data_IF_190778473964
#
_entry.id   IF_190778473964
#
_cell.length_a   1.000
_cell.length_b   1.000
_cell.length_c   1.000
_cell.angle_alpha   90.00
_cell.angle_beta   90.00
_cell.angle_gamma   90.00
#
_symmetry.space_group_name_H-M   'P 1'
#
loop_
_entity.id
_entity.type
_entity.pdbx_description
1 polymer ?
#
# COMPACT_ATOMS: atom_id res chain seq x y z
N UNK A 1 11.33 -16.43 5.95
CA UNK A 1 12.38 -16.30 6.35
C UNK A 1 13.00 -14.77 6.73
N UNK A 2 12.78 -13.87 6.05
CA UNK A 2 13.36 -12.28 6.33
C UNK A 2 12.11 -11.60 7.30
N UNK A 3 11.29 -11.57 6.71
CA UNK A 3 9.91 -10.99 7.47
C UNK A 3 9.43 -11.53 8.88
N UNK A 4 9.13 -13.16 8.48
CA UNK A 4 9.24 -13.76 10.61
C UNK A 4 9.88 -12.71 11.12
N UNK A 5 11.45 -13.03 10.88
CA UNK A 5 12.68 -13.04 11.49
C UNK A 5 12.67 -11.54 12.21
N UNK A 6 12.27 -10.75 11.37
CA UNK A 6 11.52 -9.55 11.58
C UNK A 6 10.57 -9.30 12.89
N UNK A 7 9.72 -10.06 12.68
CA UNK A 7 8.59 -10.09 13.28
C UNK A 7 8.85 -10.47 14.67
N UNK A 8 9.39 -11.66 14.84
CA UNK A 8 10.29 -12.23 15.95
C UNK A 8 10.76 -11.22 16.81
N UNK A 9 11.58 -10.59 16.35
CA UNK A 9 12.42 -9.50 17.17
C UNK A 9 11.59 -7.84 17.48
N UNK A 10 10.78 -7.84 16.49
CA UNK A 10 10.31 -6.57 16.71
C UNK A 10 8.51 -7.26 16.76
N UNK A 11 7.84 -7.19 18.01
CA UNK A 11 6.36 -7.35 17.58
C UNK A 11 5.21 -5.99 17.59
N UNK A 12 5.66 -5.43 16.95
CA UNK A 12 4.67 -4.27 15.81
C UNK A 12 5.41 -4.27 14.87
N UNK A 13 5.00 -4.61 13.75
CA UNK A 13 5.54 -4.22 12.82
C UNK A 13 4.67 -3.92 11.77
N UNK A 14 4.62 -2.59 10.92
CA UNK A 14 3.90 -2.36 9.36
C UNK A 14 4.35 -2.13 8.23
N UNK A 15 3.69 -2.49 7.43
CA UNK A 15 4.04 -2.54 6.15
C UNK A 15 3.15 -1.85 4.90
N UNK A 16 3.75 -1.44 3.83
CA UNK A 16 2.81 -1.06 2.86
C UNK A 16 3.23 -1.76 1.97
N UNK A 17 1.96 -2.54 1.19
CA UNK A 17 2.17 -3.49 -0.01
C UNK A 17 0.95 -3.07 -0.87
N UNK A 18 1.04 -3.67 -2.46
CA UNK A 18 -0.24 -3.61 -3.26
C UNK A 18 -1.43 -5.28 -3.05
N UNK A 19 -2.17 -4.52 -2.95
CA UNK A 19 -3.40 -5.63 -2.39
C UNK A 19 -3.33 -6.89 -2.90
N UNK A 20 -2.67 -6.99 -4.28
CA UNK A 20 -2.38 -8.73 -4.48
C UNK A 20 -0.86 -9.68 -3.84
N UNK A 21 -0.61 -8.54 -2.65
CA UNK A 21 0.49 -8.50 -1.44
C UNK A 21 -0.36 -9.10 -0.39
N UNK A 22 -1.59 -8.75 0.04
CA UNK A 22 -2.72 -9.30 0.97
C UNK A 22 -2.26 -9.94 1.66
N UNK A 23 -2.71 -11.64 0.98
CA UNK A 23 -2.86 -12.32 1.63
C UNK A 23 -1.68 -13.24 2.21
N UNK A 24 -0.37 -12.43 1.38
CA UNK A 24 1.06 -13.33 1.87
C UNK A 24 0.87 -12.47 3.46
N UNK A 25 0.97 -11.49 3.55
CA UNK A 25 1.07 -10.51 4.85
C UNK A 25 0.11 -10.93 5.81
N UNK A 26 -0.92 -11.27 5.24
CA UNK A 26 -2.05 -12.18 6.28
C UNK A 26 -1.62 -13.21 6.89
N UNK A 27 -1.10 -14.08 6.01
CA UNK A 27 -0.40 -15.46 6.93
C UNK A 27 0.35 -15.24 7.41
N UNK A 28 1.43 -14.22 7.58
CA UNK A 28 2.11 -13.77 8.53
C UNK A 28 1.60 -13.06 9.92
N UNK A 29 0.49 -13.16 10.02
CA UNK A 29 -0.21 -11.88 10.87
C UNK A 29 -0.47 -10.69 11.28
N UNK A 30 0.14 -10.31 9.79
CA UNK A 30 -0.60 -9.07 9.78
C UNK A 30 -2.07 -8.65 9.32
N UNK A 31 -2.94 -7.65 9.11
CA UNK A 31 -3.90 -7.42 9.60
C UNK A 31 -3.89 -5.92 8.70
N UNK A 32 -4.79 -5.82 7.50
CA UNK A 32 -5.05 -4.66 6.56
C UNK A 32 -5.54 -3.34 7.83
N UNK A 33 -5.24 -2.03 8.10
CA UNK A 33 -5.80 -1.03 8.64
C UNK A 33 -5.90 0.16 7.68
N UNK A 34 -5.40 0.29 6.64
CA UNK A 34 -5.57 1.13 6.19
C UNK A 34 -5.03 1.52 4.64
N UNK A 35 -5.60 2.61 3.69
CA UNK A 35 -5.28 2.70 2.36
C UNK A 35 -4.45 3.78 2.25
N UNK A 36 -3.55 3.94 1.91
CA UNK A 36 -2.49 5.23 1.13
C UNK A 36 -1.94 5.02 -0.17
N UNK A 37 -2.84 5.93 -1.14
CA UNK A 37 -2.84 5.82 -2.58
C UNK A 37 -2.83 4.39 -2.77
N UNK A 38 -1.91 3.71 -3.99
CA UNK A 38 -1.76 2.66 -4.20
C UNK A 38 -1.60 1.16 -3.79
N UNK A 39 -1.28 1.96 -2.13
CA UNK A 39 -0.74 0.77 -1.08
C UNK A 39 -1.84 0.72 0.21
N UNK A 40 -1.99 -1.13 0.52
CA UNK A 40 -2.45 -1.31 1.57
C UNK A 40 -1.36 -1.41 2.68
N UNK A 41 -1.96 -0.54 3.69
CA UNK A 41 -1.19 -0.28 5.09
C UNK A 41 -1.72 -1.75 6.16
N UNK A 42 -1.10 -2.38 6.57
CA UNK A 42 -0.91 -3.93 7.38
C UNK A 42 0.09 -3.62 8.25
N UNK A 43 -0.55 -3.98 9.75
CA UNK A 43 -0.11 -3.94 11.06
C UNK A 43 0.11 -5.56 11.44
N UNK A 44 0.76 -6.13 12.12
CA UNK A 44 0.77 -7.02 13.14
C UNK A 44 -0.12 -7.03 14.86
N UNK A 45 -0.05 -5.47 14.56
CA UNK A 45 -1.43 -5.54 15.61
C UNK A 45 -2.80 -4.44 15.60
N UNK A 46 -3.93 -5.05 15.80
CA UNK A 46 -5.31 -4.19 15.44
C UNK A 46 -5.45 -2.80 15.77
N UNK A 47 -4.06 -2.18 15.92
CA UNK A 47 -3.86 -0.68 16.48
C UNK A 47 -2.86 -0.40 15.33
N UNK A 48 -2.76 0.67 14.83
CA UNK A 48 -1.82 1.69 13.67
C UNK A 48 -0.82 1.57 14.77
N UNK A 49 0.61 1.26 14.34
CA UNK A 49 1.69 1.97 14.69
C UNK A 49 1.98 3.18 14.84
N UNK A 50 2.57 3.92 16.50
CA UNK A 50 2.92 5.11 16.62
C UNK A 50 4.36 5.54 15.32
N UNK A 51 4.35 4.09 14.59
CA UNK A 51 5.75 4.43 13.62
C UNK A 51 5.01 5.67 12.78
N UNK A 52 6.09 6.51 12.28
CA UNK A 52 6.03 7.53 11.05
C UNK A 52 6.28 6.58 9.22
N UNK A 53 4.94 6.18 8.69
CA UNK A 53 5.34 5.99 7.44
C UNK A 53 5.70 7.16 6.63
N UNK A 54 6.64 7.10 6.44
CA UNK A 54 7.60 8.59 5.84
C UNK A 54 7.35 7.65 4.10
N UNK A 55 6.12 9.12 3.48
CA UNK A 55 6.05 8.98 2.24
C UNK A 55 7.19 10.44 1.93
N UNK A 56 7.90 9.42 0.92
CA UNK A 56 8.90 10.77 0.35
C UNK A 56 8.37 11.47 -0.84
N UNK A 57 8.34 12.65 -0.57
CA UNK A 57 7.73 13.45 -1.84
C UNK A 57 8.73 13.53 -2.87
N UNK A 58 8.26 12.86 -3.67
CA UNK A 58 8.63 12.81 -5.52
C UNK A 58 9.19 13.87 -6.43
N UNK A 59 8.27 15.12 -5.64
CA UNK A 59 8.00 16.06 -6.77
C UNK A 59 9.49 16.77 -7.26
N UNK A 60 10.13 17.07 -6.06
CA UNK A 60 11.53 17.48 -6.71
C UNK A 60 12.26 16.66 -7.39
N UNK A 61 11.93 15.91 -7.34
CA UNK A 61 13.14 14.50 -8.57
C UNK A 61 12.46 14.81 -9.72
N UNK A 62 11.15 14.85 -9.60
CA UNK A 62 10.58 14.81 -11.54
C UNK A 62 11.22 16.20 -11.90
N UNK A 63 11.51 17.35 -11.34
CA UNK A 63 11.43 18.64 -11.38
C UNK A 63 12.95 18.70 -11.77
N UNK A 64 14.26 17.67 -11.56
CA UNK A 64 15.61 17.58 -11.43
C UNK A 64 16.05 17.86 -13.24
N UNK A 65 17.23 18.17 -13.51
CA UNK A 65 17.77 18.79 -15.01
C UNK A 65 17.68 17.11 -15.71
N UNK A 66 18.51 16.50 -14.89
CA UNK A 66 18.91 15.14 -14.81
C UNK A 66 17.45 14.40 -15.04
N UNK A 67 16.36 14.09 -14.48
CA UNK A 67 15.13 13.06 -14.71
C UNK A 67 14.55 13.66 -16.29
N UNK A 68 14.45 15.32 -16.52
CA UNK A 68 13.98 15.68 -17.51
C UNK A 68 15.13 15.48 -18.89
N UNK A 69 15.86 15.38 -18.40
CA UNK A 69 16.68 15.22 -19.84
C UNK A 69 16.68 13.63 -19.71
N UNK A 70 16.18 12.54 -18.77
CA UNK A 70 16.14 11.18 -19.52
C UNK A 70 14.67 11.41 -19.97
N UNK A 71 13.83 12.29 -19.63
CA UNK A 71 12.23 12.31 -20.26
C UNK A 71 12.34 12.62 -21.93
N UNK A 72 12.97 14.01 -22.20
CA UNK A 72 13.41 14.34 -23.49
C UNK A 72 13.78 13.10 -24.07
N UNK A 73 14.78 12.71 -23.55
CA UNK A 73 15.62 11.60 -24.29
C UNK A 73 14.72 10.49 -24.77
N UNK A 74 13.60 9.77 -24.15
CA UNK A 74 13.03 8.64 -24.09
C UNK A 74 11.74 9.41 -25.39
N UNK A 75 11.28 10.59 -25.13
CA UNK A 75 10.50 11.40 -26.37
C UNK A 75 11.22 10.99 -27.22
N UNK A 76 12.32 11.64 -27.68
CA UNK A 76 13.24 11.44 -28.98
C UNK A 76 13.50 9.96 -28.96
N UNK A 77 13.49 9.16 -28.51
CA UNK A 77 13.59 7.45 -29.22
C UNK A 77 12.44 7.34 -29.04
N UNK A 78 10.85 7.75 -28.33
CA UNK A 78 10.10 6.08 -28.60
C UNK A 78 8.36 7.33 -29.25
N UNK A 79 8.83 8.19 -29.39
CA UNK A 79 8.22 9.32 -29.75
C UNK A 79 6.84 9.80 -28.69
N UNK A 80 6.82 11.59 -28.81
CA UNK A 80 5.66 11.57 -28.24
C UNK A 80 4.32 11.13 -27.56
N UNK A 81 3.38 10.47 -29.16
CA UNK A 81 2.52 9.63 -28.63
C UNK A 81 2.36 8.12 -27.97
N UNK A 82 3.64 7.55 -28.47
CA UNK A 82 3.93 6.39 -27.36
C UNK A 82 4.40 6.70 -25.64
N UNK A 83 5.09 7.84 -25.66
CA UNK A 83 5.40 8.55 -24.13
C UNK A 83 4.08 8.93 -23.68
N UNK A 84 3.51 9.31 -23.89
CA UNK A 84 2.16 10.20 -23.61
C UNK A 84 1.05 8.91 -23.15
N UNK A 85 0.92 8.17 -24.10
CA UNK A 85 0.25 6.86 -23.79
C UNK A 85 0.75 5.63 -22.76
N UNK A 86 2.28 5.64 -22.24
CA UNK A 86 2.64 5.07 -21.26
C UNK A 86 2.58 5.38 -20.07
N UNK A 87 2.79 7.21 -19.79
CA UNK A 87 2.22 8.08 -18.91
C UNK A 87 0.74 7.47 -18.51
N UNK A 88 -0.36 7.73 -19.46
CA UNK A 88 -1.93 7.42 -19.18
C UNK A 88 -1.64 6.04 -18.60
N UNK A 89 -0.91 5.17 -19.04
CA UNK A 89 -1.31 3.29 -18.24
C UNK A 89 -0.62 3.43 -17.34
N UNK A 90 -0.19 3.83 -17.02
CA UNK A 90 0.88 4.02 -15.45
C UNK A 90 -0.15 4.64 -14.62
N UNK A 91 -0.57 5.49 -14.78
CA UNK A 91 -1.41 6.79 -14.31
C UNK A 91 -2.95 5.38 -13.89
N UNK A 92 -3.52 5.18 -14.81
CA UNK A 92 -4.50 4.30 -14.84
C UNK A 92 -4.19 3.12 -14.04
N UNK A 93 -3.28 2.49 -13.94
CA UNK A 93 -2.46 1.41 -13.39
C UNK A 93 -2.68 1.86 -11.29
N UNK A 94 -2.08 3.11 -11.26
CA UNK A 94 -1.94 3.70 -10.12
C UNK A 94 -3.44 3.86 -9.63
N UNK A 95 -4.39 4.44 -10.15
CA UNK A 95 -5.56 4.56 -10.04
C UNK A 95 -6.40 3.39 -9.44
N UNK A 96 -6.12 2.02 -10.32
CA UNK A 96 -6.62 0.93 -9.89
C UNK A 96 -6.01 0.10 -8.97
N UNK A 97 -5.06 0.44 -8.48
CA UNK A 97 -4.19 -0.04 -7.29
C UNK A 97 -4.97 0.59 -6.04
N UNK A 98 -4.95 2.10 -6.28
CA UNK A 98 -5.36 2.83 -5.38
C UNK A 98 -7.20 2.71 -4.75
N UNK A 99 -7.44 2.06 -5.70
CA UNK A 99 -9.38 1.48 -5.76
C UNK A 99 -9.10 0.50 -5.18
N UNK A 100 -8.43 -0.53 -5.56
CA UNK A 100 -7.88 -2.39 -4.91
C UNK A 100 -7.18 -1.83 -3.02
N UNK A 101 -6.95 -0.69 -3.10
CA UNK A 101 -5.72 -0.65 -1.69
C UNK A 101 -7.33 0.02 -0.80
N UNK A 102 -7.96 0.56 -0.96
CA UNK A 102 -9.34 1.30 -0.71
C UNK A 102 -10.34 0.44 -0.19
N UNK A 103 -10.66 -0.56 -1.16
CA UNK A 103 -11.71 -1.40 -1.18
C UNK A 103 -11.10 -2.44 -0.49
N UNK A 104 -10.25 -2.81 0.42
CA UNK A 104 -9.59 -3.99 0.93
C UNK A 104 -9.67 -3.34 2.70
N UNK A 105 -9.29 -2.21 2.36
CA UNK A 105 -9.26 -1.25 3.77
C UNK A 105 -10.49 -1.61 4.34
N UNK A 106 -12.06 -0.50 3.52
CA UNK A 106 -12.68 -0.58 3.74
C UNK A 106 -13.63 -1.88 4.49
N UNK A 107 -13.70 -2.73 3.06
CA UNK A 107 -14.50 -4.21 3.57
C UNK A 107 -13.80 -4.51 4.99
N UNK A 108 -12.24 -4.52 5.76
CA UNK A 108 -11.50 -5.48 6.43
C UNK A 108 -12.23 -4.16 8.06
N UNK A 109 -12.12 -3.11 7.71
CA UNK A 109 -13.05 -2.40 8.38
C UNK A 109 -14.26 -2.89 8.64
N UNK A 110 -15.33 -3.23 7.77
CA UNK A 110 -16.28 -3.25 8.10
C UNK A 110 -16.73 -4.57 8.80
N UNK A 111 -15.83 -5.39 8.30
CA UNK A 111 -15.75 -7.09 8.72
C UNK A 111 -15.47 -7.03 10.82
N UNK A 112 -14.19 -6.18 11.12
CA UNK A 112 -13.45 -5.91 12.24
C UNK A 112 -14.85 -5.22 12.98
N UNK A 113 -15.78 -4.31 12.51
CA UNK A 113 -16.56 -3.46 13.05
C UNK A 113 -18.33 -4.60 13.28
N UNK A 114 -18.35 -5.40 12.36
CA UNK A 114 -19.17 -6.41 12.44
C UNK A 114 -19.17 -7.94 13.86
N UNK A 115 -17.72 -8.55 13.64
CA UNK A 115 -16.75 -8.67 14.57
C UNK A 115 -17.28 -8.42 16.18
N UNK A 116 -16.74 -6.86 16.44
CA UNK A 116 -16.83 -6.36 17.42
C UNK A 116 -17.96 -5.54 18.24
N UNK A 117 -18.98 -6.28 17.36
CA UNK A 117 -20.40 -5.54 17.99
C UNK A 117 -21.01 -6.59 19.01
N UNK A 118 -21.07 -5.99 20.48
CA UNK A 118 -21.91 -6.61 21.70
C UNK A 118 -22.89 -7.00 20.96
N UNK A 119 -22.81 -8.59 21.23
CA UNK A 119 -24.41 -9.57 20.79
C UNK A 119 -23.58 -10.61 20.38
N UNK A 120 -22.47 -10.47 19.21
CA UNK A 120 -22.52 -11.77 18.32
C UNK A 120 -21.46 -12.65 19.09
N UNK A 121 -21.78 -14.43 19.29
CA UNK A 121 -21.48 -15.31 19.95
C UNK A 121 -19.78 -15.69 18.77
N UNK A 122 -18.98 -14.75 19.32
CA UNK A 122 -17.79 -15.68 18.83
C UNK A 122 -16.48 -14.71 19.07
N UNK A 123 -16.70 -13.52 19.70
CA UNK A 123 -15.70 -12.51 20.53
C UNK A 123 -15.19 -12.79 21.56
N UNK A 124 -14.22 -13.71 21.44
CA UNK A 124 -13.67 -14.18 22.31
C UNK A 124 -12.86 -12.62 23.57
N UNK A 125 -13.77 -12.45 24.76
CA UNK A 125 -12.62 -11.25 25.68
C UNK A 125 -11.08 -12.15 25.83
N UNK A 126 -9.86 -11.61 25.42
CA UNK A 126 -8.52 -11.34 26.01
C UNK A 126 -8.04 -10.08 25.00
#
# INVERSE_FOLDING_TARGET
AMVENMVSRHPHAEVACVAGKVPYFEALGFLPLAARGPQVVMNTRSQASNGLLAVQDLEPIFHSEEVRQIHSYLVKQQGEKAMSDAEKERDRLLDQLAQQALHLAETYTAAKRLLNRPGFPGGSNS
#
